data_IF_840020454491
#
_entry.id   IF_840020454491
#
_cell.length_a   1.000
_cell.length_b   1.000
_cell.length_c   1.000
_cell.angle_alpha   90.00
_cell.angle_beta   90.00
_cell.angle_gamma   90.00
#
_symmetry.space_group_name_H-M   'P 1'
#
loop_
_entity.id
_entity.type
_entity.pdbx_description
1 polymer ?
#
# COMPACT_ATOMS: atom_id res chain seq x y z
N UNK A 1 18.08 -10.13 -5.94
CA UNK A 1 16.86 -10.74 -6.31
C UNK A 1 15.95 -10.46 -5.40
N UNK A 2 14.80 -10.70 -5.89
CA UNK A 2 13.58 -10.68 -5.00
C UNK A 2 13.43 -12.27 -4.00
N UNK A 3 13.67 -12.51 -3.43
CA UNK A 3 13.51 -13.59 -1.87
C UNK A 3 12.22 -13.47 -0.86
N UNK A 4 11.65 -14.31 -0.90
CA UNK A 4 10.59 -14.38 0.71
C UNK A 4 11.19 -12.86 1.03
N UNK A 5 12.73 -14.08 2.04
CA UNK A 5 13.02 -13.13 3.30
C UNK A 5 13.48 -11.63 3.00
N UNK A 6 13.74 -11.01 1.92
CA UNK A 6 14.13 -10.09 1.15
C UNK A 6 12.61 -8.73 1.35
N UNK A 7 11.79 -9.73 0.83
CA UNK A 7 10.13 -9.26 0.78
C UNK A 7 9.61 -8.86 2.47
N UNK A 8 9.70 -9.97 3.17
CA UNK A 8 9.48 -9.94 4.92
C UNK A 8 10.37 -8.62 5.45
N UNK A 9 11.24 -8.37 5.02
CA UNK A 9 12.31 -7.81 5.41
C UNK A 9 11.95 -6.01 4.71
N UNK A 10 11.60 -5.96 4.39
CA UNK A 10 11.31 -4.75 3.52
C UNK A 10 10.08 -4.36 4.08
N UNK A 11 8.99 -5.26 4.10
CA UNK A 11 7.53 -5.59 4.68
C UNK A 11 7.78 -4.62 5.92
N UNK A 12 8.89 -5.41 6.79
CA UNK A 12 9.11 -4.92 8.20
C UNK A 12 9.58 -3.77 8.42
N UNK A 13 10.12 -3.02 7.16
CA UNK A 13 11.20 -1.67 7.55
C UNK A 13 10.01 -0.92 6.92
N UNK A 14 8.71 -0.91 6.75
CA UNK A 14 7.98 0.31 6.14
C UNK A 14 8.13 1.38 6.53
N UNK A 15 8.24 2.44 5.97
CA UNK A 15 8.04 3.79 6.68
C UNK A 15 7.25 4.36 7.47
N UNK A 16 6.25 3.77 8.45
CA UNK A 16 5.06 4.50 8.85
C UNK A 16 5.27 5.97 9.44
N UNK A 17 4.86 6.84 9.16
CA UNK A 17 4.14 7.91 9.78
C UNK A 17 4.01 8.18 11.42
N UNK A 18 4.19 9.05 11.80
CA UNK A 18 4.18 8.98 13.66
C UNK A 18 4.28 10.70 13.97
N UNK A 19 2.79 10.33 14.97
CA UNK A 19 3.12 11.73 15.27
C UNK A 19 3.03 11.54 17.02
N UNK A 20 3.73 11.67 18.14
CA UNK A 20 3.93 11.54 19.17
C UNK A 20 3.18 10.30 19.17
N UNK A 21 2.48 9.82 20.11
CA UNK A 21 1.39 8.49 20.53
C UNK A 21 0.83 8.15 19.51
N UNK A 22 0.41 9.39 18.52
CA UNK A 22 -0.46 8.51 17.32
C UNK A 22 0.13 7.86 16.17
N UNK A 23 -0.03 6.28 16.20
CA UNK A 23 -0.09 5.92 14.77
C UNK A 23 -0.99 5.41 14.00
N UNK A 24 -0.83 5.61 13.06
CA UNK A 24 -2.04 5.64 11.81
C UNK A 24 -1.30 4.18 11.07
N UNK A 25 -2.38 3.52 10.89
CA UNK A 25 -2.31 2.00 10.10
C UNK A 25 -2.42 1.85 8.93
N UNK A 26 -2.27 3.10 7.89
CA UNK A 26 -2.27 3.72 6.56
C UNK A 26 -1.85 2.53 5.57
N UNK A 27 -0.37 2.13 5.50
CA UNK A 27 0.29 1.83 4.44
C UNK A 27 0.20 0.17 5.04
N UNK A 28 0.05 -0.21 6.65
CA UNK A 28 -0.52 -1.53 6.67
C UNK A 28 -1.66 -2.23 6.22
N UNK A 29 -2.95 -1.20 6.25
CA UNK A 29 -4.22 -1.40 5.86
C UNK A 29 -3.87 -1.81 4.51
N UNK A 30 -3.55 -1.09 3.78
CA UNK A 30 -3.26 -1.25 2.07
C UNK A 30 -2.59 -2.13 1.78
N UNK A 31 -1.82 -2.42 2.72
CA UNK A 31 -0.96 -3.80 2.26
C UNK A 31 -1.36 -4.94 2.14
N UNK A 32 -2.35 -5.25 3.82
CA UNK A 32 -2.84 -6.32 3.74
C UNK A 32 -4.59 -6.10 2.84
N UNK A 33 -4.91 -5.43 2.76
CA UNK A 33 -6.33 -5.34 1.27
C UNK A 33 -5.54 -5.46 -0.12
N UNK A 34 -4.11 -5.43 -0.60
CA UNK A 34 -3.58 -5.80 -1.97
C UNK A 34 -3.66 -7.25 -1.77
N UNK A 35 -2.88 -7.76 -0.90
CA UNK A 35 -2.50 -9.48 -0.61
C UNK A 35 -3.71 -9.95 -0.25
N UNK A 36 -4.73 -9.97 0.41
CA UNK A 36 -6.13 -10.21 0.21
C UNK A 36 -6.29 -10.38 -1.19
N UNK A 37 -6.32 -9.17 -2.13
CA UNK A 37 -6.88 -9.14 -3.69
C UNK A 37 -5.67 -10.22 -4.37
N UNK A 38 -4.32 -10.17 -4.33
CA UNK A 38 -3.48 -10.94 -4.40
C UNK A 38 -3.78 -13.13 -4.36
N UNK A 39 -4.21 -12.70 -3.37
CA UNK A 39 -4.89 -14.36 -2.61
C UNK A 39 -6.35 -15.09 -3.44
N UNK A 40 -6.97 -14.05 -3.80
CA UNK A 40 -8.59 -14.27 -4.73
C UNK A 40 -8.25 -13.94 -5.91
N UNK A 41 -6.49 -13.97 -6.87
CA UNK A 41 -5.93 -14.02 -8.00
C UNK A 41 -6.30 -12.68 -8.79
N UNK A 42 -6.38 -11.46 -7.75
CA UNK A 42 -6.63 -10.13 -8.61
C UNK A 42 -5.06 -10.07 -9.34
N UNK A 43 -5.02 -9.23 -10.56
CA UNK A 43 -4.18 -8.63 -11.27
C UNK A 43 -2.96 -7.75 -10.82
N UNK A 44 -1.84 -7.44 -10.80
CA UNK A 44 -0.90 -7.31 -10.50
C UNK A 44 -0.89 -5.56 -9.56
N UNK A 45 -1.81 -4.64 -10.63
CA UNK A 45 -2.15 -3.44 -10.03
C UNK A 45 -3.67 -3.20 -9.87
N UNK A 46 -4.03 -2.40 -9.05
CA UNK A 46 -5.06 -1.66 -8.33
C UNK A 46 -5.01 -0.08 -9.12
N UNK A 47 -6.26 0.08 -9.56
CA UNK A 47 -6.46 1.33 -9.80
C UNK A 47 -6.51 2.20 -8.27
N UNK A 48 -6.66 3.81 -8.05
CA UNK A 48 -6.43 4.14 -6.96
C UNK A 48 -7.96 4.67 -6.83
N UNK A 49 -8.07 5.37 -7.85
CA UNK A 49 -9.25 5.72 -7.72
C UNK A 49 -10.77 4.70 -7.75
N UNK A 50 -11.10 3.79 -8.49
CA UNK A 50 -11.77 2.39 -8.37
C UNK A 50 -12.08 1.62 -7.51
N UNK A 51 -10.48 1.11 -7.06
CA UNK A 51 -10.19 -0.07 -6.39
C UNK A 51 -9.66 0.25 -4.83
N UNK A 52 -8.88 1.31 -5.07
CA UNK A 52 -8.19 1.79 -3.10
C UNK A 52 -8.95 2.64 -2.33
N UNK A 53 -9.48 3.73 -3.16
CA UNK A 53 -9.95 4.44 -2.33
C UNK A 53 -10.60 4.22 -1.51
N UNK A 54 -12.19 3.87 -1.88
CA UNK A 54 -13.28 3.56 -0.38
C UNK A 54 -12.70 2.27 0.00
N UNK A 55 -12.46 1.08 -0.17
CA UNK A 55 -11.98 -0.05 0.63
C UNK A 55 -10.84 0.54 1.55
N UNK A 56 -9.73 1.04 1.22
CA UNK A 56 -8.80 1.90 2.19
C UNK A 56 -9.51 2.81 3.30
N UNK A 57 -10.50 3.77 2.50
CA UNK A 57 -10.94 4.54 3.07
C UNK A 57 -12.10 4.08 4.63
N UNK A 58 -12.65 2.94 4.55
CA UNK A 58 -13.05 2.15 5.08
C UNK A 58 -12.20 1.21 6.06
N UNK A 59 -11.87 0.61 5.70
CA UNK A 59 -10.35 0.26 6.92
C UNK A 59 -9.92 1.09 7.64
N UNK A 60 -9.80 2.39 7.15
CA UNK A 60 -8.82 3.65 8.17
C UNK A 60 -9.64 4.26 9.32
N UNK A 61 -11.14 3.89 9.11
CA UNK A 61 -12.03 4.50 9.94
C UNK A 61 -12.58 3.08 10.72
N UNK A 62 -12.54 2.17 10.13
CA UNK A 62 -12.70 0.94 11.33
C UNK A 62 -11.84 0.60 12.05
N UNK A 63 -10.45 0.72 11.96
CA UNK A 63 -9.31 0.32 12.43
C UNK A 63 -8.06 0.94 12.57
N UNK A 64 -8.80 2.73 12.12
CA UNK A 64 -7.68 3.52 12.49
C UNK A 64 -8.04 4.72 13.92
N UNK A 65 -7.22 5.48 14.20
CA UNK A 65 -7.49 6.44 14.97
C UNK A 65 -8.45 7.61 14.35
N UNK A 66 -9.92 7.61 15.10
CA UNK A 66 -10.90 9.11 14.50
C UNK A 66 -9.65 10.01 14.27
N UNK A 67 -10.07 10.44 12.98
CA UNK A 67 -9.19 11.78 12.13
C UNK A 67 -10.72 12.31 11.60
N UNK A 68 -10.41 13.89 11.09
CA UNK A 68 -11.51 14.71 10.69
C UNK A 68 -11.10 14.39 8.75
N UNK A 69 -10.09 13.94 8.26
CA UNK A 69 -9.86 13.31 6.95
C UNK A 69 -8.84 12.30 7.09
N UNK A 70 -9.21 10.62 6.24
CA UNK A 70 -8.46 9.65 6.01
C UNK A 70 -7.61 9.86 4.55
N UNK A 71 -6.56 10.01 4.83
CA UNK A 71 -5.85 10.70 3.12
C UNK A 71 -5.28 8.93 3.13
N UNK A 72 -6.12 8.41 1.89
CA UNK A 72 -5.60 7.20 1.14
C UNK A 72 -4.89 7.61 0.27
N UNK A 73 -4.12 8.51 -0.32
CA UNK A 73 -3.81 8.98 -1.19
C UNK A 73 -2.11 8.60 -0.67
N UNK A 74 -1.46 9.14 0.35
CA UNK A 74 -0.85 8.97 0.82
C UNK A 74 -0.05 7.92 1.07
N UNK A 75 -0.46 6.57 1.70
CA UNK A 75 0.18 5.39 1.70
C UNK A 75 0.42 4.94 0.46
N UNK A 76 -0.96 4.80 -0.71
CA UNK A 76 -0.81 4.79 -1.47
C UNK A 76 0.38 4.72 -2.58
N UNK A 77 1.08 6.10 -2.66
CA UNK A 77 1.93 6.40 -3.29
C UNK A 77 3.36 6.15 -2.44
N UNK A 78 3.65 6.89 -1.52
CA UNK A 78 4.78 6.62 -0.62
C UNK A 78 5.21 5.01 -0.71
N UNK A 79 4.16 4.23 -0.81
CA UNK A 79 4.71 2.75 -1.12
C UNK A 79 5.92 2.47 -1.67
N UNK A 80 6.01 3.45 -2.97
CA UNK A 80 7.22 3.05 -4.03
C UNK A 80 8.67 3.19 -3.06
N UNK A 81 8.49 4.32 -1.88
CA UNK A 81 9.95 4.21 -1.23
C UNK A 81 10.11 3.01 -0.35
N UNK A 82 9.78 2.40 -0.33
CA UNK A 82 9.90 0.80 0.32
C UNK A 82 10.28 -0.26 -0.41
N UNK A 83 10.31 0.33 -1.49
CA UNK A 83 11.50 -0.82 -3.11
C UNK A 83 10.99 -1.98 -3.25
N UNK A 84 9.37 -2.46 -2.54
CA UNK A 84 8.97 -3.34 -3.27
C UNK A 84 7.17 -2.79 -4.48
N UNK A 85 7.12 -1.75 -4.67
CA UNK A 85 5.27 -1.46 -4.54
C UNK A 85 6.38 -0.32 -6.06
N UNK A 86 5.07 -0.25 -7.30
CA UNK A 86 5.18 0.24 -8.39
C UNK A 86 4.25 1.11 -8.30
N UNK A 87 3.98 2.52 -8.91
CA UNK A 87 2.71 2.93 -9.69
C UNK A 87 3.03 2.84 -11.20
N UNK A 88 1.88 2.78 -12.28
CA UNK A 88 1.67 2.88 -13.18
C UNK A 88 1.03 4.88 -13.99
N UNK A 89 1.03 5.11 -14.49
CA UNK A 89 0.32 6.87 -15.04
C UNK A 89 1.21 7.98 -13.86
N UNK A 90 2.04 7.33 -12.97
CA UNK A 90 2.35 8.24 -11.78
C UNK A 90 2.75 9.27 -12.65
N UNK A 91 3.63 9.66 -13.85
CA UNK A 91 4.62 9.91 -14.27
C UNK A 91 3.63 11.50 -15.06
N UNK A 92 2.23 10.84 -15.17
CA UNK A 92 1.18 12.22 -15.87
C UNK A 92 1.11 12.98 -14.49
N UNK A 93 1.42 12.45 -13.14
CA UNK A 93 1.17 13.59 -11.77
C UNK A 93 2.02 14.23 -12.12
N UNK A 94 1.27 15.64 -11.40
CA UNK A 94 2.26 16.46 -11.22
C UNK A 94 2.85 16.83 -9.67
N UNK A 95 4.18 16.73 -9.43
CA UNK A 95 4.94 16.50 -8.41
C UNK A 95 5.65 17.48 -7.85
N UNK A 96 5.09 18.69 -8.15
CA UNK A 96 5.23 19.78 -7.71
C UNK A 96 5.76 20.40 -6.46
N UNK A 97 6.78 21.04 -5.17
CA UNK A 97 6.30 21.18 -4.20
C UNK A 97 7.17 20.47 -3.84
N UNK A 98 6.99 20.81 -1.96
CA UNK A 98 7.71 20.32 -0.69
C UNK A 98 7.21 18.80 -0.56
N UNK A 99 6.41 18.16 -0.72
CA UNK A 99 5.79 17.17 -0.34
C UNK A 99 5.92 15.90 -1.72
N UNK A 100 6.33 16.69 -2.66
CA UNK A 100 6.72 16.11 -3.56
C UNK A 100 5.18 14.37 -4.13
N UNK A 101 4.64 15.09 -3.87
CA UNK A 101 3.44 13.89 -4.47
C UNK A 101 1.94 14.91 -5.18
N UNK A 102 1.42 14.03 -5.57
CA UNK A 102 0.27 14.63 -6.47
C UNK A 102 -1.14 14.87 -5.76
N UNK A 103 -1.69 15.87 -6.61
CA UNK A 103 -3.38 15.68 -5.63
C UNK A 103 -4.40 14.75 -6.29
N UNK A 104 -4.48 14.18 -4.79
CA UNK A 104 -6.02 12.87 -5.08
C UNK A 104 -6.42 12.83 -6.67
N UNK A 105 -7.05 14.18 -7.07
CA UNK A 105 -7.85 14.42 -8.23
C UNK A 105 -7.38 13.82 -9.29
N UNK A 106 -5.86 14.25 -9.17
CA UNK A 106 -4.87 13.50 -10.12
C UNK A 106 -4.61 12.21 -10.76
N UNK A 107 -4.64 11.36 -9.33
CA UNK A 107 -4.82 9.77 -8.90
C UNK A 107 -5.80 9.17 -9.55
N UNK A 108 -6.86 9.81 -9.40
CA UNK A 108 -8.10 9.74 -10.30
C UNK A 108 -8.09 9.93 -11.52
N UNK A 109 -8.15 11.15 -12.01
CA UNK A 109 -7.91 11.39 -13.16
C UNK A 109 -6.99 10.65 -14.43
N UNK A 110 -6.13 10.85 -13.99
CA UNK A 110 -5.13 9.53 -14.61
C UNK A 110 -4.70 8.13 -14.22
N UNK A 111 -5.94 7.31 -13.93
CA UNK A 111 -6.09 5.99 -13.32
C UNK A 111 -4.65 5.72 -12.83
N UNK A 112 -4.27 5.94 -12.09
CA UNK A 112 -2.90 6.02 -11.07
C UNK A 112 -3.08 4.66 -10.75
N UNK A 113 -2.40 3.45 -11.59
CA UNK A 113 -2.81 1.82 -10.47
C UNK A 113 -1.57 1.51 -10.01
N UNK A 114 -1.60 1.06 -8.57
CA UNK A 114 -0.56 0.65 -7.67
C UNK A 114 -0.53 -0.75 -7.27
N UNK A 115 0.41 -1.28 -7.15
CA UNK A 115 0.47 -2.65 -6.59
C UNK A 115 1.77 -3.24 -6.50
N UNK A 116 2.58 -4.24 -5.72
CA UNK A 116 3.89 -4.73 -5.92
C UNK A 116 4.27 -4.58 -7.17
N UNK A 117 5.74 -4.52 -7.73
CA UNK A 117 6.60 -4.64 -8.23
C UNK A 117 6.28 -5.85 -9.25
N UNK A 118 6.98 -6.45 -10.51
CA UNK A 118 6.43 -7.53 -11.16
C UNK A 118 7.31 -9.09 -10.40
N UNK A 119 8.85 -8.56 -9.84
CA UNK A 119 9.51 -9.56 -8.85
C UNK A 119 9.02 -10.05 -7.86
N UNK A 120 8.30 -9.06 -7.35
CA UNK A 120 7.44 -9.45 -5.73
C UNK A 120 5.89 -9.90 -5.72
N UNK A 121 4.97 -9.41 -6.92
CA UNK A 121 3.92 -9.92 -7.34
C UNK A 121 4.21 -11.31 -8.27
N UNK A 122 5.21 -11.88 -8.56
CA UNK A 122 5.46 -12.91 -9.22
C UNK A 122 5.87 -13.97 -7.66
N UNK A 123 6.45 -13.72 -7.01
CA UNK A 123 7.25 -14.21 -5.89
C UNK A 123 5.40 -14.50 -5.02
N UNK A 124 4.66 -13.74 -4.74
CA UNK A 124 3.83 -13.71 -4.09
C UNK A 124 2.71 -15.27 -4.26
N UNK A 125 2.52 -14.85 -5.66
CA UNK A 125 1.20 -15.17 -6.37
C UNK A 125 1.73 -16.84 -6.58
N UNK A 126 2.76 -17.02 -6.92
CA UNK A 126 3.97 -18.29 -7.21
C UNK A 126 3.86 -19.26 -5.91
N UNK A 127 3.28 -18.43 -4.65
CA UNK A 127 3.44 -18.97 -3.59
C UNK A 127 2.60 -18.22 -2.14
N UNK A 128 1.09 -18.64 -2.29
CA UNK A 128 0.13 -18.61 -1.41
C UNK A 128 0.33 -18.72 0.17
N UNK A 129 1.48 -19.57 0.60
CA UNK A 129 1.83 -19.52 1.74
C UNK A 129 2.36 -17.83 2.28
N UNK A 130 3.29 -17.81 1.19
CA UNK A 130 4.08 -16.22 1.85
C UNK A 130 2.83 -15.08 2.01
N UNK A 131 1.85 -15.08 0.88
CA UNK A 131 0.58 -13.92 1.28
C UNK A 131 0.46 -14.47 2.78
N UNK A 132 -0.04 -15.47 2.86
CA UNK A 132 -0.44 -15.39 4.52
C UNK A 132 0.41 -15.12 5.44
N UNK A 133 1.92 -15.39 5.93
CA UNK A 133 3.30 -15.13 6.27
C UNK A 133 3.41 -13.94 6.36
N UNK A 134 3.10 -12.95 5.00
CA UNK A 134 3.24 -11.43 5.24
C UNK A 134 2.06 -11.04 5.71
N UNK A 135 0.87 -11.11 5.49
CA UNK A 135 -0.39 -10.56 6.62
C UNK A 135 -0.66 -10.97 8.34
N UNK A 136 -0.09 -12.09 8.57
CA UNK A 136 0.73 -11.94 9.66
C UNK A 136 1.38 -11.20 10.71
N UNK A 137 2.60 -11.23 9.80
CA UNK A 137 3.66 -10.25 10.16
C UNK A 137 3.35 -9.35 10.64
N UNK A 138 2.75 -8.32 9.20
CA UNK A 138 1.85 -7.10 9.00
C UNK A 138 1.15 -7.13 10.38
N UNK A 139 -0.22 -8.18 11.18
CA UNK A 139 -0.71 -8.11 12.00
C UNK A 139 -0.56 -7.44 13.17
N UNK A 140 0.30 -8.51 13.66
CA UNK A 140 1.53 -8.81 14.46
C UNK A 140 2.11 -7.27 14.68
N UNK A 141 2.40 -7.11 13.91
CA UNK A 141 3.40 -5.79 14.12
C UNK A 141 2.50 -4.04 14.55
N UNK A 142 1.39 -4.07 13.88
CA UNK A 142 0.62 -3.17 13.97
C UNK A 142 -0.64 -3.22 14.65
N UNK A 143 -1.06 -4.32 14.64
CA UNK A 143 -2.69 -4.30 15.20
C UNK A 143 -3.06 -5.33 16.50
N UNK A 144 -1.80 -5.51 17.37
CA UNK A 144 -1.46 -6.11 18.70
C UNK A 144 -1.77 -4.98 19.93
#
# INVERSE_FOLDING_TARGET
MASSKSLQQAIANIKIWHKGEQRAPHKPLLLLYVLAGYLNGHPRLFDYGSEIYEPLHSLLERFGPQRSQYRTDMPFWRLQGDGFWQLHNAELCSTAGSSRQPPVKELNEYHVAGGFDEQHYALVTGNKKLINTLAQQILEAHFT
#
